data_IF_171487168189
#
_entry.id   IF_171487168189
#
_cell.length_a   1.000
_cell.length_b   1.000
_cell.length_c   1.000
_cell.angle_alpha   90.00
_cell.angle_beta   90.00
_cell.angle_gamma   90.00
#
_symmetry.space_group_name_H-M   'P 1'
#
loop_
_entity.id
_entity.type
_entity.pdbx_description
1 polymer ?
#
# COMPACT_ATOMS: atom_id res chain seq x y z
N UNK A 1 7.78 -4.82 11.30
CA UNK A 1 6.70 -4.66 10.69
C UNK A 1 6.24 -5.59 10.37
N UNK A 2 5.06 -6.18 10.04
CA UNK A 2 4.84 -7.50 9.38
C UNK A 2 4.61 -7.36 8.15
N UNK A 3 5.24 -8.43 7.41
CA UNK A 3 4.99 -8.33 5.67
C UNK A 3 3.48 -9.33 5.55
N UNK A 4 3.02 -8.83 4.56
CA UNK A 4 2.04 -9.65 4.35
C UNK A 4 1.45 -9.54 2.81
N UNK A 5 1.63 -10.96 2.56
CA UNK A 5 1.26 -11.93 0.57
C UNK A 5 -0.29 -11.57 0.72
N UNK A 6 -0.63 -10.60 -0.77
CA UNK A 6 -2.29 -10.72 -1.00
C UNK A 6 -2.08 -12.02 -2.51
N UNK A 7 -2.63 -13.40 -1.97
CA UNK A 7 -2.89 -14.15 -3.15
C UNK A 7 -4.11 -14.15 -3.67
N UNK A 8 -4.05 -14.38 -5.09
CA UNK A 8 -5.52 -14.31 -5.30
C UNK A 8 -5.48 -16.02 -6.05
N UNK A 9 -6.44 -16.62 -6.13
CA UNK A 9 -7.01 -17.72 -6.89
C UNK A 9 -8.17 -17.26 -7.59
N UNK A 10 -7.95 -18.16 -9.57
CA UNK A 10 -9.04 -17.50 -10.30
C UNK A 10 -8.89 -18.76 -11.34
N UNK A 11 -10.04 -19.65 -11.67
CA UNK A 11 -9.97 -20.25 -12.85
C UNK A 11 -10.50 -19.59 -14.07
N UNK A 12 -9.52 -19.75 -15.06
CA UNK A 12 -9.26 -18.79 -15.83
C UNK A 12 -9.09 -19.77 -17.43
N UNK A 13 -9.94 -19.60 -18.67
CA UNK A 13 -9.75 -20.77 -19.79
C UNK A 13 -9.51 -20.09 -21.12
N UNK A 14 -8.34 -20.27 -21.97
CA UNK A 14 -7.76 -19.38 -22.57
C UNK A 14 -6.77 -18.00 -22.30
N UNK A 15 -6.95 -17.47 -20.81
CA UNK A 15 -6.18 -16.30 -20.87
C UNK A 15 -5.12 -16.81 -20.21
N UNK A 16 -3.55 -15.79 -20.37
CA UNK A 16 -2.75 -15.91 -20.21
C UNK A 16 -2.12 -14.74 -19.77
N UNK A 17 -1.36 -13.88 -18.60
CA UNK A 17 -1.31 -12.64 -18.24
C UNK A 17 -2.42 -11.83 -17.35
N UNK A 18 -2.86 -12.26 -16.54
CA UNK A 18 -3.67 -11.78 -15.34
C UNK A 18 -2.84 -10.96 -14.80
N UNK A 19 -3.27 -9.59 -15.19
CA UNK A 19 -2.26 -8.28 -14.50
C UNK A 19 -3.62 -7.27 -14.08
N UNK A 20 -3.37 -6.58 -13.33
CA UNK A 20 -3.91 -5.37 -13.56
C UNK A 20 -3.79 -4.44 -14.50
N UNK A 21 -4.42 -3.36 -15.55
CA UNK A 21 -4.57 -3.06 -16.38
C UNK A 21 -3.56 -1.84 -16.32
N UNK A 22 -3.15 -1.18 -15.38
CA UNK A 22 -2.28 -0.35 -15.12
C UNK A 22 -1.41 -0.60 -13.68
N UNK A 23 -0.54 -1.36 -13.90
CA UNK A 23 0.14 -2.19 -12.05
C UNK A 23 0.19 -0.04 -11.50
N UNK A 24 0.80 0.22 -11.81
CA UNK A 24 1.41 1.50 -11.06
C UNK A 24 0.48 2.21 -10.53
N UNK A 25 -1.02 2.52 -11.33
CA UNK A 25 -2.19 3.47 -10.45
C UNK A 25 -3.01 2.18 -10.15
N UNK A 26 -3.15 0.81 -10.37
CA UNK A 26 -4.35 -0.05 -9.58
C UNK A 26 -4.46 0.40 -8.18
N UNK A 27 -5.38 1.01 -8.00
CA UNK A 27 -6.44 0.73 -7.02
C UNK A 27 -6.92 -0.51 -6.09
N UNK A 28 -6.19 -1.02 -5.28
CA UNK A 28 -5.77 -1.91 -4.32
C UNK A 28 -7.24 -1.53 -3.15
N UNK A 29 -8.80 -2.29 -3.48
CA UNK A 29 -9.20 -1.75 -2.52
C UNK A 29 -8.97 -2.93 -1.19
N UNK A 30 -8.84 -2.31 0.06
CA UNK A 30 -8.73 -3.30 1.27
C UNK A 30 -9.38 -2.91 2.25
N UNK A 31 -9.42 -3.84 3.35
CA UNK A 31 -10.44 -3.07 4.87
C UNK A 31 -9.15 -3.79 5.54
N UNK A 32 -8.61 -2.62 6.25
CA UNK A 32 -7.61 -2.26 7.88
C UNK A 32 -8.43 -2.54 9.04
N UNK A 33 -7.43 -3.68 9.56
CA UNK A 33 -7.59 -3.38 11.28
C UNK A 33 -6.45 -3.16 12.01
N UNK A 34 -6.39 -2.48 12.65
CA UNK A 34 -6.04 -1.37 13.59
C UNK A 34 -5.26 -2.85 14.63
N UNK A 35 -4.07 -3.00 14.15
CA UNK A 35 -2.99 -4.15 15.14
C UNK A 35 -2.83 -3.32 16.40
N UNK A 36 -2.96 -2.61 17.22
CA UNK A 36 -2.93 -2.19 18.70
C UNK A 36 -4.26 -2.29 19.52
N UNK A 37 -5.30 -1.93 18.56
CA UNK A 37 -6.35 -1.75 19.67
C UNK A 37 -8.03 -2.86 19.11
N UNK A 38 -7.62 -3.22 18.05
CA UNK A 38 -8.61 -4.29 16.98
C UNK A 38 -9.65 -3.59 16.25
N UNK A 39 -9.80 -2.68 16.16
CA UNK A 39 -10.36 -1.94 15.35
C UNK A 39 -10.33 -1.75 13.72
N UNK A 40 -11.65 -2.58 13.36
CA UNK A 40 -11.70 -2.51 11.70
C UNK A 40 -12.65 -1.26 11.48
N UNK A 41 -12.33 -0.54 10.22
CA UNK A 41 -13.28 0.37 9.22
C UNK A 41 -14.41 -0.51 8.42
N UNK A 42 -15.32 0.14 8.49
CA UNK A 42 -16.49 -0.54 8.24
C UNK A 42 -16.60 -0.15 6.22
N UNK A 43 -16.19 0.80 6.08
CA UNK A 43 -16.10 1.42 4.82
C UNK A 43 -14.23 0.20 3.86
N UNK A 44 -14.55 0.11 2.75
CA UNK A 44 -13.33 0.33 1.71
C UNK A 44 -11.84 1.13 1.90
N UNK A 45 -11.10 1.14 2.03
CA UNK A 45 -9.73 1.90 1.91
C UNK A 45 -9.24 1.67 0.11
N UNK A 46 -8.65 2.10 -0.50
CA UNK A 46 -7.59 2.53 -1.34
C UNK A 46 -6.24 2.14 -1.44
N UNK A 47 -5.37 1.94 -1.94
CA UNK A 47 -3.70 1.69 -1.88
C UNK A 47 -3.24 1.51 -3.18
N UNK A 48 -2.55 2.67 -3.77
CA UNK A 48 -1.91 3.44 -4.81
C UNK A 48 -0.54 2.70 -4.74
N UNK A 49 0.00 1.65 -5.65
CA UNK A 49 1.56 1.50 -5.94
C UNK A 49 2.68 2.83 -5.72
N UNK A 50 1.83 3.23 -6.82
CA UNK A 50 3.09 4.74 -6.89
C UNK A 50 2.19 6.09 -5.52
N UNK A 51 1.41 6.15 -4.98
CA UNK A 51 1.11 6.92 -4.26
C UNK A 51 2.10 6.97 -3.23
N UNK A 52 1.95 8.33 -2.63
CA UNK A 52 3.26 8.64 -1.48
C UNK A 52 2.93 9.59 -1.01
N UNK A 53 2.46 9.40 0.65
CA UNK A 53 1.86 9.74 1.62
C UNK A 53 3.20 10.33 2.58
N UNK A 54 3.29 11.63 3.01
CA UNK A 54 3.78 12.12 4.45
C UNK A 54 3.48 11.29 5.62
N UNK A 55 4.30 10.55 6.13
CA UNK A 55 3.75 10.05 7.23
C UNK A 55 4.05 11.57 8.54
N UNK A 56 2.81 11.87 9.45
CA UNK A 56 2.77 12.77 10.29
C UNK A 56 3.64 12.15 11.60
N UNK A 57 4.33 13.24 11.77
CA UNK A 57 5.46 13.38 12.68
C UNK A 57 6.41 12.12 12.50
N UNK A 58 6.91 11.78 11.24
CA UNK A 58 7.52 11.09 11.15
C UNK A 58 8.66 11.38 9.63
N UNK A 59 9.90 11.49 9.31
CA UNK A 59 10.59 11.60 8.23
C UNK A 59 10.14 10.45 6.64
N UNK A 60 8.91 9.90 7.38
CA UNK A 60 9.24 8.22 6.77
C UNK A 60 8.05 8.30 5.53
N UNK A 61 7.82 7.74 4.52
CA UNK A 61 6.61 7.86 3.41
C UNK A 61 5.92 6.41 3.68
N UNK A 62 4.82 6.34 3.22
CA UNK A 62 3.98 5.16 2.80
C UNK A 62 2.87 5.24 1.72
N UNK A 63 2.10 4.46 1.37
CA UNK A 63 1.55 4.42 0.23
C UNK A 63 0.10 4.44 0.73
N UNK A 64 -0.19 4.08 2.13
CA UNK A 64 -1.22 4.80 2.88
C UNK A 64 -0.96 5.05 4.40
N UNK A 65 -1.56 6.34 4.86
CA UNK A 65 -1.85 6.80 6.16
C UNK A 65 -3.10 6.58 6.80
N UNK A 66 -3.04 6.16 8.08
CA UNK A 66 -4.68 6.20 8.71
C UNK A 66 -4.43 6.35 10.00
N UNK A 67 -4.62 7.53 10.23
CA UNK A 67 -5.22 7.49 12.23
C UNK A 67 -6.09 6.55 12.66
N UNK A 68 -6.15 5.96 13.47
CA UNK A 68 -7.33 5.00 14.28
C UNK A 68 -7.87 5.81 14.70
N UNK A 69 -9.41 6.09 14.83
CA UNK A 69 -10.13 6.72 15.21
C UNK A 69 -10.65 6.27 16.81
N UNK A 70 -10.21 4.93 17.03
CA UNK A 70 -10.43 4.45 18.82
C UNK A 70 -9.03 4.87 19.44
N UNK A 71 -7.84 4.15 19.09
CA UNK A 71 -6.83 4.80 19.86
C UNK A 71 -5.70 5.92 19.24
N UNK A 72 -6.06 6.66 18.27
CA UNK A 72 -5.47 7.55 18.13
C UNK A 72 -4.13 7.40 17.01
N UNK A 73 -3.96 5.74 17.33
CA UNK A 73 -2.65 5.52 16.63
C UNK A 73 -2.60 5.74 15.26
N UNK A 74 -0.80 6.44 14.73
CA UNK A 74 -1.08 6.42 12.80
C UNK A 74 -0.68 5.19 12.35
N UNK A 75 -1.40 4.84 11.73
CA UNK A 75 -0.70 3.20 11.20
C UNK A 75 -0.13 3.51 9.57
N UNK A 76 0.11 2.56 8.86
CA UNK A 76 1.25 3.01 7.62
C UNK A 76 1.22 1.39 7.08
N UNK A 77 1.02 1.63 5.79
CA UNK A 77 1.01 0.35 5.10
C UNK A 77 1.56 0.65 3.89
N UNK A 78 2.19 -0.28 3.37
CA UNK A 78 4.00 0.27 2.15
C UNK A 78 3.80 -0.62 1.16
N UNK A 79 3.28 -0.79 0.25
CA UNK A 79 3.35 -2.05 -1.11
C UNK A 79 4.73 -1.99 -1.39
N UNK A 80 5.49 -3.38 -1.13
CA UNK A 80 6.51 -3.98 -1.60
C UNK A 80 6.72 -4.50 -3.09
N UNK A 81 7.06 -4.06 -3.85
CA UNK A 81 7.02 -4.71 -4.70
C UNK A 81 8.01 -6.07 -5.03
N UNK A 82 8.18 -7.36 -4.91
CA UNK A 82 9.10 -8.76 -4.64
C UNK A 82 9.29 -8.89 -6.23
N UNK A 83 10.47 -8.40 -6.93
CA UNK A 83 11.85 -8.97 -7.46
C UNK A 83 12.23 -8.37 -8.69
N UNK A 84 13.52 -8.15 -8.17
CA UNK A 84 14.60 -7.71 -9.23
C UNK A 84 14.29 -6.39 -9.45
N UNK A 85 15.42 -5.91 -8.66
CA UNK A 85 15.92 -4.06 -8.46
C UNK A 85 15.26 -3.62 -7.99
N UNK A 86 16.02 -3.28 -6.88
CA UNK A 86 15.53 -1.81 -5.89
C UNK A 86 14.70 -0.92 -6.50
N UNK A 87 13.60 -0.63 -6.38
CA UNK A 87 13.52 1.02 -6.56
C UNK A 87 14.55 2.31 -6.14
N UNK A 88 15.77 2.35 -7.05
CA UNK A 88 16.80 3.56 -7.02
C UNK A 88 15.34 4.24 -7.97
N UNK A 89 15.23 5.03 -6.77
CA UNK A 89 14.51 6.50 -7.11
C UNK A 89 15.21 7.67 -7.24
N UNK A 90 16.29 7.26 -8.46
CA UNK A 90 17.07 8.36 -9.50
C UNK A 90 15.64 9.85 -9.32
N UNK A 91 15.61 10.82 -8.51
CA UNK A 91 15.34 11.86 -9.01
C UNK A 91 14.93 12.95 -7.59
N UNK A 92 15.95 13.21 -7.06
CA UNK A 92 15.95 14.18 -6.56
C UNK A 92 16.68 15.46 -7.27
N UNK A 93 16.07 16.42 -7.64
CA UNK A 93 16.59 17.20 -8.64
C UNK A 93 17.25 18.42 -7.23
N UNK A 94 18.25 18.83 -7.79
CA UNK A 94 18.76 20.38 -7.05
C UNK A 94 18.60 21.18 -6.60
N UNK A 95 18.09 21.42 -5.62
CA UNK A 95 17.42 22.84 -5.48
C UNK A 95 18.39 23.91 -5.64
N UNK A 96 18.71 24.53 -6.58
CA UNK A 96 19.46 25.74 -7.01
C UNK A 96 19.16 26.49 -5.56
#
# INVERSE_FOLDING_TARGET
>A
MPVLALEIKCNMVGVTGFTPSDPENHRWFLKFRCMNCGESRDYWQYVVINEVLEVPGSRGEANLVEKCKLCNRVNTVETVCHGHGGRQRDGAEPRR
#
